data_IF_841733336031
#
_entry.id   IF_841733336031
#
_cell.length_a   1.000
_cell.length_b   1.000
_cell.length_c   1.000
_cell.angle_alpha   90.00
_cell.angle_beta   90.00
_cell.angle_gamma   90.00
#
_symmetry.space_group_name_H-M   'P 1'
#
loop_
_entity.id
_entity.type
_entity.pdbx_description
1 polymer ?
#
# COMPACT_ATOMS: atom_id res chain seq x y z
N UNK A 1 9.49 -15.33 10.40
CA UNK A 1 9.41 -14.52 8.74
C UNK A 1 8.22 -13.41 9.24
N UNK A 2 8.32 -12.39 8.50
CA UNK A 2 7.35 -11.15 8.83
C UNK A 2 6.01 -11.12 8.23
N UNK A 3 4.82 -11.20 9.14
CA UNK A 3 4.08 -11.48 8.47
C UNK A 3 3.06 -10.28 8.39
N UNK A 4 1.90 -10.10 7.06
CA UNK A 4 1.17 -8.45 6.71
C UNK A 4 0.02 -8.64 7.08
N UNK A 5 -0.47 -7.61 8.19
CA UNK A 5 -1.75 -7.81 8.41
C UNK A 5 -2.41 -6.23 7.69
N UNK A 6 -3.52 -6.47 7.42
CA UNK A 6 -4.59 -5.41 6.84
C UNK A 6 -5.53 -4.90 7.50
N UNK A 7 -5.73 -3.64 7.73
CA UNK A 7 -6.54 -3.19 8.47
C UNK A 7 -8.11 -2.98 7.70
N UNK A 8 -9.24 -3.02 8.44
CA UNK A 8 -10.52 -3.16 7.50
C UNK A 8 -10.71 -1.82 6.41
N UNK A 9 -10.00 -0.90 6.94
CA UNK A 9 -9.87 0.53 6.25
C UNK A 9 -9.15 0.41 4.30
N UNK A 10 -7.65 -0.74 5.05
CA UNK A 10 -6.92 -0.87 4.25
C UNK A 10 -7.56 -1.92 2.84
N UNK A 11 -8.52 -3.08 3.78
CA UNK A 11 -8.86 -4.34 2.75
C UNK A 11 -10.53 -3.34 1.85
N UNK A 12 -11.10 -2.79 2.51
CA UNK A 12 -12.20 -2.02 1.95
C UNK A 12 -11.59 -1.11 0.83
N UNK A 13 -10.36 -0.16 0.65
CA UNK A 13 -9.81 0.35 -0.34
C UNK A 13 -9.21 -0.63 -0.96
N UNK A 14 -8.71 -1.58 -0.64
CA UNK A 14 -8.25 -2.21 -1.61
C UNK A 14 -9.18 -3.29 -2.44
N UNK A 15 -10.25 -3.80 -1.92
CA UNK A 15 -11.17 -3.77 -2.91
C UNK A 15 -12.37 -2.95 -3.88
N UNK A 16 -11.82 -1.62 -3.33
CA UNK A 16 -12.61 -0.72 -4.47
C UNK A 16 -11.67 -0.43 -5.48
N UNK A 17 -10.45 -0.68 -5.90
CA UNK A 17 -9.05 0.00 -6.12
C UNK A 17 -8.93 -1.60 -7.17
N UNK A 18 -9.53 -2.43 -6.60
CA UNK A 18 -8.97 -3.62 -7.29
C UNK A 18 -7.63 -4.04 -7.22
N UNK A 19 -6.86 -3.62 -6.25
CA UNK A 19 -5.70 -3.97 -5.64
C UNK A 19 -5.76 -5.55 -4.94
N UNK A 20 -4.59 -6.58 -5.27
CA UNK A 20 -4.34 -7.46 -4.48
C UNK A 20 -3.47 -7.47 -3.66
N UNK A 21 -3.98 -8.68 -2.79
CA UNK A 21 -2.65 -8.72 -1.47
C UNK A 21 -1.18 -8.95 -1.81
N UNK A 22 -1.25 -9.90 -3.04
CA UNK A 22 0.31 -9.95 -3.87
C UNK A 22 0.84 -8.79 -4.25
N UNK A 23 -0.11 -7.66 -5.05
CA UNK A 23 -0.10 -6.43 -5.61
C UNK A 23 0.79 -5.69 -4.37
N UNK A 24 -0.33 -5.61 -3.32
CA UNK A 24 0.69 -5.21 -2.08
C UNK A 24 1.69 -5.55 -1.23
N UNK A 25 2.07 -6.48 -1.40
CA UNK A 25 3.08 -7.38 -0.44
C UNK A 25 4.13 -6.74 -1.82
N UNK A 26 4.23 -7.61 -2.95
CA UNK A 26 5.25 -7.06 -3.85
C UNK A 26 5.42 -5.14 -3.96
N UNK A 27 4.48 -4.23 -3.32
CA UNK A 27 5.07 -3.25 -3.01
C UNK A 27 5.64 -2.79 -2.17
N UNK A 28 5.21 -3.63 -1.12
CA UNK A 28 5.95 -3.16 0.26
C UNK A 28 7.67 -3.80 0.59
N UNK A 29 7.84 -5.06 -0.61
CA UNK A 29 8.67 -5.69 -0.64
C UNK A 29 10.22 -4.70 -1.20
N UNK A 30 9.78 -3.98 -2.41
CA UNK A 30 10.52 -3.09 -2.64
C UNK A 30 9.95 -1.61 -3.58
N UNK A 31 9.78 -1.07 -2.69
CA UNK A 31 9.42 0.70 -2.87
C UNK A 31 10.38 1.46 -3.87
N UNK A 32 9.83 2.09 -4.80
CA UNK A 32 10.71 2.91 -5.42
C UNK A 32 10.54 3.94 -4.31
N UNK A 33 10.04 4.77 -3.87
CA UNK A 33 10.05 5.66 -2.69
C UNK A 33 9.48 4.98 -1.59
N UNK A 34 10.24 5.82 -0.70
CA UNK A 34 10.10 5.68 1.20
C UNK A 34 10.12 7.10 1.44
N UNK A 35 8.88 7.13 2.51
CA UNK A 35 8.63 8.67 2.78
C UNK A 35 8.16 8.05 4.59
N UNK A 36 8.59 8.94 5.84
CA UNK A 36 8.20 9.00 6.51
C UNK A 36 6.54 9.64 6.60
N UNK A 37 5.37 9.22 7.39
CA UNK A 37 4.17 9.84 7.08
C UNK A 37 3.93 9.90 8.61
N UNK A 38 2.54 10.57 8.89
CA UNK A 38 2.11 10.94 10.55
C UNK A 38 2.32 9.74 11.31
N UNK A 39 2.49 10.41 12.56
CA UNK A 39 2.13 9.37 13.79
C UNK A 39 2.71 7.69 13.69
N UNK A 40 3.98 8.06 13.07
CA UNK A 40 4.87 7.14 12.94
C UNK A 40 5.17 6.04 11.77
N UNK A 41 3.93 6.60 11.31
CA UNK A 41 3.30 5.26 9.75
C UNK A 41 4.48 5.75 8.53
N UNK A 42 4.69 5.02 8.07
CA UNK A 42 5.44 4.91 6.63
C UNK A 42 4.69 4.82 5.61
N UNK A 43 5.16 5.62 4.53
CA UNK A 43 4.25 6.01 3.30
C UNK A 43 5.27 5.34 2.23
N UNK A 44 4.54 4.39 1.71
CA UNK A 44 5.72 4.07 -0.32
C UNK A 44 4.53 4.33 -1.37
N UNK A 45 5.70 4.30 -2.21
CA UNK A 45 4.74 4.38 -3.26
C UNK A 45 5.88 4.02 -4.55
N UNK A 46 4.75 3.03 -5.25
CA UNK A 46 5.73 2.27 -6.24
C UNK A 46 4.39 1.94 -7.71
N UNK A 47 5.27 1.06 -8.10
CA UNK A 47 4.79 0.58 -9.27
C UNK A 47 4.42 -0.32 -9.73
N UNK A 48 3.19 -1.13 -9.54
CA UNK A 48 3.12 -2.56 -9.63
C UNK A 48 2.19 -2.68 -11.05
N UNK A 49 2.54 -3.52 -11.96
CA UNK A 49 1.85 -3.77 -13.20
C UNK A 49 0.97 -2.62 -13.84
N UNK A 50 2.12 -1.22 -13.83
CA UNK A 50 2.13 -0.29 -14.20
C UNK A 50 1.13 0.80 -13.50
N UNK A 51 0.41 0.16 -12.21
CA UNK A 51 -0.26 1.20 -11.41
C UNK A 51 0.51 1.80 -10.53
N UNK A 52 -0.06 2.88 -10.09
CA UNK A 52 1.31 3.36 -8.93
C UNK A 52 0.15 3.09 -8.00
N UNK A 53 0.96 2.61 -6.89
CA UNK A 53 0.30 2.18 -5.66
C UNK A 53 1.22 3.02 -4.47
N UNK A 54 0.09 3.77 -3.94
CA UNK A 54 0.52 4.12 -2.35
C UNK A 54 0.23 3.56 -1.34
N UNK A 55 0.96 3.34 -0.41
CA UNK A 55 0.74 2.25 0.72
C UNK A 55 1.28 2.74 2.01
N UNK A 56 0.27 3.37 3.17
CA UNK A 56 0.68 3.34 4.61
C UNK A 56 0.71 2.54 4.96
N UNK A 57 1.77 2.24 5.65
CA UNK A 57 1.54 1.33 7.19
C UNK A 57 2.21 1.08 8.02
N UNK A 58 2.45 0.81 9.04
CA UNK A 58 3.13 0.84 10.20
C UNK A 58 3.61 -0.51 10.53
N UNK A 59 5.00 -0.43 11.31
CA UNK A 59 5.52 -1.49 11.39
C UNK A 59 5.25 -2.12 12.97
N UNK A 60 5.16 -3.15 12.59
CA UNK A 60 4.99 -3.86 14.80
C UNK A 60 6.04 -4.54 14.72
N UNK A 61 5.91 -5.04 15.79
CA UNK A 61 7.01 -6.15 16.80
C UNK A 61 7.16 -7.00 15.51
N UNK A 62 6.21 -7.82 15.50
CA UNK A 62 6.40 -9.16 14.33
C UNK A 62 5.69 -8.65 13.30
N UNK A 63 5.20 -8.14 13.02
CA UNK A 63 4.45 -8.29 11.20
C UNK A 63 4.09 -6.52 11.04
N UNK A 64 4.36 -6.00 10.21
CA UNK A 64 3.89 -4.71 9.30
C UNK A 64 2.26 -5.11 9.21
N UNK A 65 1.53 -3.28 9.60
CA UNK A 65 0.20 -3.36 9.47
C UNK A 65 -0.28 -2.25 8.58
N UNK A 66 -0.32 -2.46 7.02
CA UNK A 66 -1.51 -1.77 6.35
C UNK A 66 -2.34 -1.09 6.86
N UNK A 67 -2.53 0.22 6.57
CA UNK A 67 -2.89 1.26 7.16
C UNK A 67 -4.19 1.36 5.93
N UNK A 68 -3.61 1.76 4.91
CA UNK A 68 -4.62 2.52 3.70
C UNK A 68 -3.91 2.09 2.71
N UNK A 69 -4.54 2.04 1.56
CA UNK A 69 -3.97 1.97 -0.26
C UNK A 69 -4.54 2.80 -0.09
N UNK A 70 -3.90 3.61 -1.33
CA UNK A 70 -4.30 4.25 -2.83
C UNK A 70 -3.94 3.79 -4.19
N UNK A 71 -4.66 3.69 -4.89
CA UNK A 71 -4.29 3.20 -6.04
C UNK A 71 -5.04 4.34 -6.94
N UNK A 72 -4.51 5.62 -7.84
CA UNK A 72 -5.03 6.58 -8.60
C UNK A 72 -5.93 5.56 -9.01
N UNK A 73 -7.27 6.39 -9.77
CA UNK A 73 -7.97 5.96 -10.49
C UNK A 73 -7.61 6.10 -11.86
N UNK A 74 -7.27 5.38 -12.83
CA UNK A 74 -6.92 5.51 -14.51
C UNK A 74 -7.22 6.80 -14.71
N UNK A 75 -8.79 6.10 -14.72
CA UNK A 75 -10.23 7.38 -15.72
C UNK A 75 -9.96 9.09 -14.57
N UNK A 76 -8.99 9.29 -13.84
CA UNK A 76 -8.27 10.59 -13.49
C UNK A 76 -7.18 10.80 -14.24
N UNK A 77 -6.77 9.82 -14.97
CA UNK A 77 -5.17 10.29 -15.70
C UNK A 77 -6.23 11.07 -17.18
N UNK A 78 -5.37 12.37 -17.09
CA UNK A 78 -6.02 13.36 -17.69
C UNK A 78 -5.14 13.17 -19.06
N UNK A 79 -5.87 12.42 -19.73
CA UNK A 79 -5.21 11.71 -21.41
C UNK A 79 -5.13 12.78 -21.89
#
# INVERSE_FOLDING_TARGET
MTGIAYTPHATHWMLLRRTTRREAETALADPEILCPGHFGRKVIRTRVRGRLLRIVYETGRAQRRVVSVLAPLESHDPA
#
